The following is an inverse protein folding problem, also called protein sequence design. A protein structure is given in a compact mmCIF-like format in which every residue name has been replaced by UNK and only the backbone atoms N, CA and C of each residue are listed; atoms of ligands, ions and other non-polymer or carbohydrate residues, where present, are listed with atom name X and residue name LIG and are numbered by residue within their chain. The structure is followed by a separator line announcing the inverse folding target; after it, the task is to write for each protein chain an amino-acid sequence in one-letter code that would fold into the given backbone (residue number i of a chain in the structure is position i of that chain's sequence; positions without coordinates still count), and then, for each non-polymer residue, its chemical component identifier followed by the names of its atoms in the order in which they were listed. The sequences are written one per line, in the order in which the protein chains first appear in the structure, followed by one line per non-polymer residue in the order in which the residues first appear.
data_IF_786423366080
#
_entry.id   IF_786423366080
#
_cell.length_a   1.000
_cell.length_b   1.000
_cell.length_c   1.000
_cell.angle_alpha   90.00
_cell.angle_beta   90.00
_cell.angle_gamma   90.00
#
_symmetry.space_group_name_H-M   'P 1'
#
loop_
_entity.id
_entity.type
_entity.pdbx_description
1 polymer ?
#
# COMPACT_ATOMS: atom_id res chain seq x y z
N UNK A 1 1.59 -11.39 6.97
CA UNK A 1 3.03 -10.67 6.50
C UNK A 1 2.65 -9.36 5.83
N UNK A 2 3.12 -8.39 6.04
CA UNK A 2 2.69 -7.27 5.42
C UNK A 2 3.52 -7.04 3.88
N UNK A 3 4.46 -7.98 3.79
CA UNK A 3 4.95 -7.62 2.26
C UNK A 3 3.90 -8.86 1.07
N UNK A 4 3.15 -9.52 1.96
CA UNK A 4 2.51 -10.37 1.27
C UNK A 4 0.84 -9.58 0.93
N UNK A 5 0.70 -8.87 1.92
CA UNK A 5 -0.53 -7.79 1.41
C UNK A 5 -0.23 -6.76 0.24
N UNK A 6 0.93 -6.31 0.56
CA UNK A 6 1.05 -5.26 -0.43
C UNK A 6 1.75 -6.00 -1.92
N UNK A 7 2.35 -6.97 -2.09
CA UNK A 7 1.81 -8.00 -3.58
C UNK A 7 0.67 -8.64 -3.23
N UNK A 8 -0.57 -8.73 -2.84
CA UNK A 8 -1.72 -8.99 -3.02
C UNK A 8 -2.56 -7.74 -3.95
N UNK A 9 -2.19 -6.89 -2.80
CA UNK A 9 -2.46 -5.26 -3.34
C UNK A 9 -2.52 -4.89 -5.11
N UNK A 10 -0.61 -4.93 -5.06
CA UNK A 10 -0.63 -4.59 -6.59
C UNK A 10 -0.85 -5.48 -7.52
N UNK A 11 -1.12 -6.87 -7.11
CA UNK A 11 -1.56 -8.08 -7.98
C UNK A 11 -3.11 -7.62 -8.11
N UNK A 12 -4.42 -6.19 -7.91
CA UNK A 12 -5.05 -5.88 -8.35
C UNK A 12 -4.94 -4.97 -9.52
N UNK A 13 -4.03 -4.55 -9.66
CA UNK A 13 -3.22 -3.61 -10.69
C UNK A 13 -2.94 -4.47 -12.09
N UNK A 14 -1.79 -5.15 -11.56
CA UNK A 14 -0.83 -5.85 -12.31
C UNK A 14 -1.02 -7.16 -12.94
N UNK A 15 -1.36 -7.59 -13.81
CA UNK A 15 -0.54 -9.44 -14.09
C UNK A 15 0.61 -10.11 -13.18
N UNK A 16 0.38 -11.35 -13.18
CA UNK A 16 1.43 -12.36 -12.51
C UNK A 16 2.65 -11.87 -13.28
N UNK A 17 2.80 -12.20 -14.33
CA UNK A 17 3.59 -11.61 -15.71
C UNK A 17 3.92 -10.29 -15.18
N UNK A 18 3.23 -9.91 -15.04
CA UNK A 18 4.14 -8.33 -14.80
C UNK A 18 5.17 -8.21 -13.57
N UNK A 19 4.32 -8.53 -12.61
CA UNK A 19 4.84 -8.71 -11.20
C UNK A 19 5.89 -9.99 -11.48
N UNK A 20 5.94 -10.87 -12.32
CA UNK A 20 7.27 -11.96 -12.23
C UNK A 20 8.53 -10.93 -12.85
N UNK A 21 8.23 -10.05 -14.14
CA UNK A 21 9.39 -9.58 -14.99
C UNK A 21 10.03 -8.31 -13.84
N UNK A 22 9.26 -7.85 -13.07
CA UNK A 22 9.36 -6.31 -12.14
C UNK A 22 10.19 -7.05 -11.07
N UNK A 23 9.63 -7.88 -10.06
CA UNK A 23 9.73 -8.84 -9.18
C UNK A 23 11.04 -9.58 -9.34
N UNK A 24 11.97 -10.54 -10.39
CA UNK A 24 12.62 -11.19 -10.72
C UNK A 24 12.36 -12.69 -10.00
N UNK A 25 10.81 -12.92 -10.04
CA UNK A 25 10.45 -13.96 -9.05
C UNK A 25 9.30 -14.94 -10.03
N UNK A 26 9.42 -16.13 -10.08
CA UNK A 26 8.36 -16.64 -10.84
C UNK A 26 7.02 -16.82 -10.60
N UNK A 27 6.17 -16.20 -11.73
CA UNK A 27 5.06 -16.48 -11.59
C UNK A 27 4.05 -17.60 -10.25
N UNK A 28 4.51 -18.60 -10.71
CA UNK A 28 4.44 -20.10 -9.58
C UNK A 28 4.16 -19.29 -8.04
N UNK A 29 5.35 -18.67 -7.82
CA UNK A 29 6.21 -18.50 -6.59
C UNK A 29 5.32 -17.19 -6.17
N UNK A 30 5.36 -16.46 -6.59
CA UNK A 30 4.14 -15.20 -6.69
C UNK A 30 2.49 -15.16 -6.55
N UNK A 31 2.20 -16.20 -6.83
CA UNK A 31 0.85 -16.79 -7.08
C UNK A 31 0.57 -17.73 -5.22
N UNK A 32 1.38 -18.89 -5.16
CA UNK A 32 1.66 -19.39 -3.87
C UNK A 32 1.36 -18.09 -3.03
N UNK A 33 2.49 -17.35 -2.76
CA UNK A 33 2.42 -16.32 -1.81
C UNK A 33 1.39 -14.89 -1.68
N UNK A 34 0.30 -15.33 -2.81
CA UNK A 34 -0.86 -14.32 -3.20
C UNK A 34 -1.98 -14.97 -2.19
N UNK A 35 -2.37 -16.46 -2.69
CA UNK A 35 -3.14 -17.53 -1.95
C UNK A 35 -3.09 -17.62 -0.34
N UNK A 36 -1.54 -17.26 -0.05
CA UNK A 36 -1.16 -18.17 0.83
C UNK A 36 -0.46 -19.41 1.10
N UNK A 37 -0.57 -19.98 0.18
CA UNK A 37 -0.05 -21.43 0.06
C UNK A 37 1.31 -21.47 0.77
N UNK A 38 2.38 -20.74 0.81
CA UNK A 38 3.60 -20.48 1.40
C UNK A 38 3.86 -18.96 1.73
N UNK A 39 4.26 -19.54 2.34
CA UNK A 39 5.22 -17.20 2.82
C UNK A 39 6.51 -17.53 3.00
N UNK A 40 7.12 -15.97 2.36
CA UNK A 40 8.45 -16.21 1.87
C UNK A 40 9.08 -15.96 3.62
N UNK A 41 10.08 -16.31 3.44
CA UNK A 41 11.48 -16.03 4.59
C UNK A 41 11.74 -15.05 4.63
N UNK A 42 12.11 -14.32 5.65
CA UNK A 42 12.69 -13.41 6.33
C UNK A 42 13.55 -12.21 5.34
N UNK A 43 14.69 -13.18 4.65
CA UNK A 43 15.52 -12.29 3.44
C UNK A 43 14.47 -12.52 2.47
N UNK A 44 14.13 -13.12 1.79
CA UNK A 44 13.29 -13.25 0.38
C UNK A 44 12.01 -12.25 0.87
N UNK A 45 11.22 -12.05 1.67
CA UNK A 45 10.36 -10.93 2.09
C UNK A 45 11.00 -9.79 2.11
N UNK A 46 12.15 -9.41 2.33
CA UNK A 46 12.45 -8.28 2.54
C UNK A 46 13.15 -7.60 0.97
N UNK A 47 13.87 -8.86 0.19
CA UNK A 47 14.06 -8.22 -0.88
C UNK A 47 12.74 -8.07 -1.60
N UNK A 48 11.94 -8.83 -1.55
CA UNK A 48 10.15 -9.02 -2.18
C UNK A 48 9.73 -7.63 -1.76
N UNK A 49 9.86 -6.90 -0.22
CA UNK A 49 9.52 -5.46 -0.14
C UNK A 49 10.53 -4.51 -0.82
N UNK A 50 11.56 -4.22 -0.97
CA UNK A 50 12.66 -3.73 -1.91
C UNK A 50 11.90 -3.62 -3.33
N UNK A 51 11.90 -4.43 -3.56
CA UNK A 51 11.50 -4.64 -5.07
C UNK A 51 9.92 -4.18 -5.25
N UNK A 52 9.10 -4.54 -4.42
CA UNK A 52 7.58 -4.03 -4.33
C UNK A 52 7.21 -2.73 -3.87
N UNK A 53 8.37 -1.77 -3.54
CA UNK A 53 8.06 -0.68 -3.07
C UNK A 53 8.69 0.66 -4.41
N UNK A 54 9.58 -0.41 -5.26
CA UNK A 54 10.08 0.59 -6.47
C UNK A 54 8.56 0.53 -7.84
N UNK A 55 7.22 -0.41 -7.15
CA UNK A 55 6.58 -0.61 -8.69
C UNK A 55 5.48 0.43 -9.10
N UNK A 56 5.57 1.94 -7.97
CA UNK A 56 4.63 3.03 -8.14
C UNK A 56 5.26 4.09 -6.85
N UNK A 57 5.86 4.99 -7.30
CA UNK A 57 5.63 6.27 -6.30
C UNK A 57 4.39 6.54 -5.95
N UNK A 58 4.10 6.35 -4.39
CA UNK A 58 2.40 6.10 -4.05
C UNK A 58 2.42 7.62 -3.76
N UNK A 59 3.24 8.30 -3.58
CA UNK A 59 3.60 9.66 -3.47
C UNK A 59 3.13 10.55 -4.79
N UNK A 60 3.43 10.24 -5.85
CA UNK A 60 2.96 10.42 -7.31
C UNK A 60 1.40 9.69 -7.96
N UNK A 61 1.20 8.73 -7.18
CA UNK A 61 -0.11 8.58 -7.31
C UNK A 61 -0.69 9.75 -6.77
N UNK A 62 -0.81 9.74 -5.60
CA UNK A 62 -1.56 10.74 -5.17
C UNK A 62 -0.93 11.97 -5.29
N UNK A 63 -0.40 12.46 -5.57
CA UNK A 63 0.17 14.13 -6.12
C UNK A 63 -1.06 14.43 -7.54
N UNK A 64 -0.82 13.22 -8.48
CA UNK A 64 -1.44 12.92 -10.02
C UNK A 64 -2.51 13.17 -9.70
N UNK A 65 -3.55 12.88 -8.64
CA UNK A 65 -5.35 12.27 -8.47
C UNK A 65 -5.51 14.41 -7.23
N UNK A 66 -4.48 14.71 -6.88
CA UNK A 66 -4.67 15.85 -6.04
C UNK A 66 -4.99 16.92 -7.19
N UNK A 67 -6.24 17.36 -7.12
CA UNK A 67 -6.85 19.09 -7.71
C UNK A 67 -6.62 20.04 -6.86
N UNK A 68 -6.15 21.22 -7.28
CA UNK A 68 -6.28 22.07 -6.23
C UNK A 68 -6.72 23.34 -7.17
N UNK A 69 -8.19 24.02 -6.17
CA UNK A 69 -8.69 25.23 -6.40
C UNK A 69 -8.29 26.57 -6.53
N UNK A 70 -8.59 27.13 -7.41
CA UNK A 70 -8.13 28.77 -7.49
C UNK A 70 -7.63 29.49 -5.82
N UNK A 71 -7.91 28.60 -5.13
CA UNK A 71 -7.30 29.48 -3.28
C UNK A 71 -6.19 28.42 -2.95
N UNK A 72 -6.19 27.24 -3.50
CA UNK A 72 -4.71 26.46 -2.74
C UNK A 72 -5.63 25.61 -2.13
N UNK A 73 -6.80 24.81 -2.00
CA UNK A 73 -7.40 24.31 -1.37
C UNK A 73 -7.32 22.88 -2.28
N UNK A 74 -6.45 21.81 -1.35
CA UNK A 74 -6.75 20.16 -1.85
C UNK A 74 -7.81 19.49 -1.94
N UNK A 75 -8.47 19.64 -3.28
CA UNK A 75 -9.65 18.65 -3.32
C UNK A 75 -8.93 16.95 -2.93
N UNK A 76 -9.68 16.95 -1.50
CA UNK A 76 -9.08 15.12 -1.22
C UNK A 76 -10.40 14.02 -1.54
N UNK A 77 -11.40 14.94 -1.71
CA UNK A 77 -12.35 14.03 -2.09
C UNK A 77 -12.72 12.40 -2.59
N UNK A 78 -11.65 12.58 -3.97
CA UNK A 78 -11.13 11.16 -4.75
C UNK A 78 -10.46 10.49 -4.21
N UNK A 79 -9.81 10.88 -3.27
CA UNK A 79 -8.80 10.14 -2.29
C UNK A 79 -8.90 9.26 -1.37
N UNK A 80 -9.91 10.41 -0.60
CA UNK A 80 -10.41 9.60 0.50
C UNK A 80 -11.66 8.63 1.23
N UNK A 81 -12.25 8.46 -0.50
CA UNK A 81 -13.13 7.16 -0.86
C UNK A 81 -12.96 6.10 -1.64
N UNK A 82 -11.35 6.37 -1.76
CA UNK A 82 -10.89 5.00 -2.63
C UNK A 82 -10.25 3.90 -1.73
N UNK A 83 -10.86 3.40 -1.29
CA UNK A 83 -10.43 1.94 -0.64
C UNK A 83 -9.23 1.26 -0.93
N UNK A 84 -8.95 1.26 -2.18
CA UNK A 84 -7.68 0.67 -2.35
C UNK A 84 -6.19 1.19 -2.06
N UNK A 85 -6.49 2.95 -2.18
CA UNK A 85 -5.71 4.44 -1.85
C UNK A 85 -5.49 4.10 -0.22
N UNK A 86 -6.69 3.75 0.91
CA UNK A 86 -6.66 3.64 1.94
C UNK A 86 -5.93 2.56 2.32
N UNK A 87 -5.63 1.67 1.73
CA UNK A 87 -5.26 0.00 2.33
C UNK A 87 -3.51 0.32 2.28
N UNK A 88 -3.39 1.31 1.17
CA UNK A 88 -1.93 1.65 0.77
C UNK A 88 -1.22 2.20 1.82
N UNK A 89 -2.06 3.30 2.04
CA UNK A 89 -1.53 4.05 2.93
C UNK A 89 -2.00 3.68 4.32
N UNK A 90 -2.39 2.72 4.47
CA UNK A 90 -2.17 1.97 5.93
C UNK A 90 -1.68 0.83 6.41
N UNK A 91 -0.96 0.58 5.05
CA UNK A 91 0.13 -0.66 5.26
C UNK A 91 1.41 0.08 5.22
N UNK A 92 1.68 1.47 4.66
CA UNK A 92 2.27 2.86 4.59
C UNK A 92 2.55 2.81 6.27
N UNK A 93 1.41 3.05 6.87
CA UNK A 93 1.81 3.97 8.24
C UNK A 93 2.08 2.33 8.93
N UNK A 94 1.78 1.46 9.05
CA UNK A 94 1.93 0.54 10.09
C UNK A 94 3.36 0.07 9.78
N UNK A 95 3.80 0.33 8.70
CA UNK A 95 5.66 0.09 8.77
C UNK A 95 6.39 1.04 9.07
N UNK A 96 6.03 2.42 8.92
CA UNK A 96 6.59 3.77 9.46
C UNK A 96 6.58 3.59 10.78
N UNK A 97 5.88 2.98 11.31
CA UNK A 97 5.53 2.91 12.58
C UNK A 97 5.93 1.50 13.26
N UNK A 98 6.54 0.47 12.10
CA UNK A 98 6.81 -0.93 12.97
C UNK A 98 7.95 -0.62 14.27
N UNK A 99 7.24 -1.65 15.02
CA UNK A 99 8.18 -1.55 16.39
C UNK A 99 7.98 -0.56 17.40
N UNK A 100 7.07 0.03 17.03
CA UNK A 100 6.50 0.94 18.36
C UNK A 100 5.36 0.39 18.92
N UNK A 101 5.18 1.01 20.22
CA UNK A 101 3.94 0.83 20.80
C UNK A 101 2.75 1.56 20.39
N UNK A 102 1.91 2.07 19.20
CA UNK A 102 0.61 2.62 19.22
C UNK A 102 -0.30 1.77 19.91
N UNK A 103 -1.08 2.96 20.52
CA UNK A 103 -2.56 2.58 21.35
C UNK A 103 -3.23 3.52 20.80
N UNK A 104 -3.15 4.66 20.39
CA UNK A 104 -4.18 5.86 19.39
C UNK A 104 -3.97 6.31 18.39
N UNK A 105 -5.18 6.23 17.57
CA UNK A 105 -4.89 7.36 16.51
C UNK A 105 -5.62 8.17 16.52
N UNK A 106 -5.63 9.45 15.86
CA UNK A 106 -6.19 10.83 16.14
C UNK A 106 -5.87 11.66 14.66
N UNK A 107 -7.18 11.85 14.16
CA UNK A 107 -7.22 12.89 13.47
C UNK A 107 -7.70 14.15 13.11
N UNK A 108 -7.51 14.93 12.70
CA UNK A 108 -8.46 16.33 12.34
C UNK A 108 -9.98 16.07 11.68
N UNK A 109 -11.14 16.04 11.79
CA UNK A 109 -12.53 16.24 11.26
C UNK A 109 -12.21 17.25 10.03
N UNK A 110 -12.86 16.74 8.85
CA UNK A 110 -13.62 15.90 8.45
C UNK A 110 -12.85 14.53 7.48
N UNK A 111 -11.88 14.70 6.63
CA UNK A 111 -11.54 14.24 5.36
C UNK A 111 -10.46 13.48 5.89
N UNK A 112 -9.79 13.28 7.05
CA UNK A 112 -8.88 12.54 7.52
C UNK A 112 -9.35 11.17 8.50
N UNK A 113 -10.55 11.52 8.69
CA UNK A 113 -11.26 10.05 9.67
C UNK A 113 -11.20 9.01 8.33
N UNK A 114 -11.93 8.82 7.54
CA UNK A 114 -11.44 7.45 6.53
C UNK A 114 -9.92 7.03 6.68
N UNK A 115 -8.80 7.66 6.61
CA UNK A 115 -7.79 7.51 6.12
C UNK A 115 -6.99 6.61 8.07
N UNK A 116 -7.88 7.39 8.96
CA UNK A 116 -7.38 6.93 10.30
C UNK A 116 -7.85 5.90 10.57
N UNK A 117 -9.17 5.54 10.36
CA UNK A 117 -10.05 4.90 10.35
C UNK A 117 -9.88 3.55 9.73
N UNK A 118 -8.86 3.73 7.97
CA UNK A 118 -8.50 2.41 7.95
C UNK A 118 -6.78 1.97 8.69
N UNK A 119 -6.07 2.92 9.35
CA UNK A 119 -5.02 2.45 9.68
C UNK A 119 -5.30 1.62 10.71
N UNK A 120 -6.30 2.13 11.61
CA UNK A 120 -6.69 1.45 12.75
C UNK A 120 -7.42 -0.02 13.37
N UNK A 121 -8.04 -0.38 11.73
CA UNK A 121 -8.69 -1.78 11.44
C UNK A 121 -7.35 -2.57 10.89
#
# INVERSE_FOLDING_TARGET
MMVVEKLRLLKKTYSYNELARKLGKPETVLCRYVKGDVLPGEETARELWEALSRFEDFAETLRSRLKFDNYGFADTTNLIHDPHLLMQASLEASMRFAGKRLTKILTAAVNGIPLATSIAL
#
